data_IF_806653077903
#
_entry.id   IF_806653077903
#
_cell.length_a   1.000
_cell.length_b   1.000
_cell.length_c   1.000
_cell.angle_alpha   90.00
_cell.angle_beta   90.00
_cell.angle_gamma   90.00
#
_symmetry.space_group_name_H-M   'P 1'
#
loop_
_entity.id
_entity.type
_entity.pdbx_description
1 polymer ?
#
# COMPACT_ATOMS: atom_id res chain seq x y z
N UNK A 1 -13.77 12.28 -12.99
CA UNK A 1 -13.85 12.78 -11.18
C UNK A 1 -12.06 13.49 -11.42
N UNK A 2 -12.18 14.61 -11.16
CA UNK A 2 -10.83 15.16 -10.63
C UNK A 2 -10.17 15.12 -9.78
N UNK A 3 -8.67 14.79 -9.43
CA UNK A 3 -7.62 14.37 -8.74
C UNK A 3 -8.10 14.65 -7.37
N UNK A 4 -8.31 16.29 -7.22
CA UNK A 4 -8.70 17.04 -6.14
C UNK A 4 -10.12 16.27 -5.82
N UNK A 5 -11.09 15.83 -6.54
CA UNK A 5 -12.46 14.87 -5.62
C UNK A 5 -11.93 13.95 -5.29
N UNK A 6 -11.09 13.15 -5.87
CA UNK A 6 -10.54 11.87 -5.70
C UNK A 6 -9.74 12.24 -4.14
N UNK A 7 -8.79 12.71 -3.74
CA UNK A 7 -8.26 13.33 -2.68
C UNK A 7 -9.33 13.22 -1.64
N UNK A 8 -10.10 14.20 -1.81
CA UNK A 8 -11.08 14.75 -1.04
C UNK A 8 -12.03 13.10 -0.38
N UNK A 9 -12.33 12.48 -1.54
CA UNK A 9 -12.39 10.81 -1.19
C UNK A 9 -11.83 10.23 -0.08
N UNK A 10 -10.08 9.98 -0.36
CA UNK A 10 -9.16 9.49 -0.25
C UNK A 10 -8.80 10.18 1.46
N UNK A 11 -9.34 11.13 1.27
CA UNK A 11 -8.86 11.60 3.17
C UNK A 11 -10.05 11.72 3.80
N UNK A 12 -11.56 11.44 3.02
CA UNK A 12 -12.63 10.94 4.40
C UNK A 12 -12.66 9.84 4.60
N UNK A 13 -11.96 9.08 3.59
CA UNK A 13 -12.26 7.16 3.55
C UNK A 13 -11.74 6.99 5.35
N UNK A 14 -12.63 6.19 5.98
CA UNK A 14 -12.14 5.74 7.58
C UNK A 14 -11.13 4.64 7.33
N UNK A 15 -10.77 4.31 6.44
CA UNK A 15 -9.95 3.25 6.09
C UNK A 15 -8.65 3.90 6.13
N UNK A 16 -8.08 5.42 5.43
CA UNK A 16 -7.07 5.64 5.43
C UNK A 16 -6.73 6.59 6.42
N UNK A 17 -7.28 6.69 7.53
CA UNK A 17 -7.02 7.34 8.91
C UNK A 17 -5.66 7.14 9.37
N UNK A 18 -4.90 6.30 9.35
CA UNK A 18 -3.80 6.06 9.80
C UNK A 18 -2.63 6.27 8.95
N UNK A 19 -2.84 5.65 7.24
CA UNK A 19 -2.10 6.03 6.40
C UNK A 19 -1.71 7.16 5.64
N UNK A 20 -2.58 7.97 6.14
CA UNK A 20 -2.31 9.28 5.16
C UNK A 20 -1.56 10.44 6.62
N UNK A 21 -1.63 10.55 7.83
CA UNK A 21 -0.82 10.86 8.43
C UNK A 21 0.85 10.56 8.39
N UNK A 22 1.32 9.56 7.85
CA UNK A 22 2.34 8.78 7.51
C UNK A 22 3.45 9.48 6.19
N UNK A 23 2.42 9.58 5.71
CA UNK A 23 2.57 9.84 3.95
C UNK A 23 2.79 11.11 3.37
N UNK A 24 1.62 12.14 4.46
CA UNK A 24 1.20 13.70 4.60
C UNK A 24 2.34 14.06 4.54
N UNK A 25 3.24 14.82 3.27
CA UNK A 25 3.41 16.07 3.05
C UNK A 25 3.31 17.09 1.71
N UNK A 26 2.00 15.80 1.44
CA UNK A 26 1.70 16.95 0.18
C UNK A 26 -0.08 16.31 0.46
N UNK A 27 -1.03 16.93 -0.45
CA UNK A 27 -2.53 16.90 -1.06
C UNK A 27 -2.62 16.47 -2.26
N UNK A 28 -1.97 16.91 -2.70
CA UNK A 28 -2.07 17.04 -4.21
C UNK A 28 -0.98 15.68 -5.03
N UNK A 29 -2.57 14.98 -5.52
CA UNK A 29 -2.15 13.40 -5.98
C UNK A 29 -2.16 14.00 -7.90
N UNK A 30 -1.07 13.32 -7.96
CA UNK A 30 -1.04 13.15 -9.70
C UNK A 30 -0.67 11.69 -10.66
N UNK A 31 -1.44 11.69 -11.44
CA UNK A 31 -0.83 10.33 -11.93
C UNK A 31 0.45 9.36 -11.80
N UNK A 32 0.18 8.13 -11.61
CA UNK A 32 1.65 7.51 -11.14
C UNK A 32 2.76 7.40 -12.81
N UNK A 33 3.78 8.17 -12.07
CA UNK A 33 4.95 8.49 -13.10
C UNK A 33 5.66 7.13 -13.36
N UNK A 34 6.38 6.66 -14.52
CA UNK A 34 6.86 6.21 -14.63
C UNK A 34 8.42 5.99 -13.70
N UNK A 35 8.90 6.56 -12.99
CA UNK A 35 9.64 7.01 -12.20
C UNK A 35 11.07 7.93 -13.26
N UNK A 36 11.62 8.98 -12.82
CA UNK A 36 12.75 9.36 -13.20
C UNK A 36 13.62 8.59 -12.36
N UNK A 37 15.26 9.13 -12.86
CA UNK A 37 16.34 7.86 -12.60
C UNK A 37 16.43 7.85 -11.20
N UNK A 38 15.93 8.61 -10.10
CA UNK A 38 15.89 8.88 -8.54
C UNK A 38 14.81 7.69 -7.92
N UNK A 39 13.67 7.48 -8.65
CA UNK A 39 12.82 6.63 -8.62
C UNK A 39 12.39 5.54 -9.06
N UNK A 40 13.45 4.65 -8.34
CA UNK A 40 13.54 2.81 -8.95
C UNK A 40 12.26 1.86 -8.39
N UNK A 41 12.63 2.73 -6.92
CA UNK A 41 10.97 2.16 -6.11
C UNK A 41 9.92 2.18 -6.37
N UNK A 42 9.45 3.16 -6.94
CA UNK A 42 8.09 3.56 -7.96
C UNK A 42 8.29 2.83 -9.18
N UNK A 43 9.38 2.74 -9.73
CA UNK A 43 9.55 1.93 -11.28
C UNK A 43 9.27 0.35 -10.69
N UNK A 44 9.64 -0.51 -9.49
CA UNK A 44 9.25 -1.91 -9.31
C UNK A 44 7.92 -1.68 -9.01
N UNK A 45 7.15 -0.94 -7.87
CA UNK A 45 5.90 -0.59 -7.13
C UNK A 45 4.50 -0.65 -8.29
N UNK A 46 5.02 0.28 -9.20
CA UNK A 46 3.77 0.78 -9.95
C UNK A 46 3.46 -0.55 -11.70
N UNK A 47 4.82 -0.58 -11.52
CA UNK A 47 5.19 -1.27 -13.18
C UNK A 47 5.73 -2.38 -13.26
N UNK A 48 6.57 -2.90 -12.47
CA UNK A 48 6.35 -4.21 -11.70
C UNK A 48 5.76 -5.41 -11.21
N UNK A 49 5.83 -4.90 -9.97
CA UNK A 49 4.57 -5.54 -9.03
C UNK A 49 3.24 -5.10 -9.17
N UNK A 50 2.87 -3.94 -9.60
CA UNK A 50 1.58 -3.11 -10.06
C UNK A 50 1.44 -3.46 -11.38
N UNK A 51 2.00 -4.03 -12.39
CA UNK A 51 1.77 -4.73 -13.68
C UNK A 51 0.13 -4.61 -13.60
N UNK A 52 -0.50 -5.45 -13.19
CA UNK A 52 -1.80 -5.54 -13.38
C UNK A 52 -3.12 -4.93 -12.87
N UNK A 53 -2.67 -3.80 -11.69
CA UNK A 53 -3.38 -2.83 -11.51
C UNK A 53 -3.61 -1.71 -12.41
N UNK A 54 -4.71 -1.45 -12.46
CA UNK A 54 -5.28 -0.60 -13.37
C UNK A 54 -4.44 1.04 -13.62
N UNK A 55 -3.87 1.86 -14.17
CA UNK A 55 -3.11 2.70 -14.18
C UNK A 55 -4.36 3.83 -13.35
N UNK A 56 -5.26 4.27 -13.75
CA UNK A 56 -6.20 4.92 -12.57
C UNK A 56 -6.86 4.72 -11.31
N UNK A 57 -5.71 3.51 -10.30
CA UNK A 57 -5.63 2.98 -9.34
C UNK A 57 -4.20 3.57 -9.02
N UNK A 58 -2.91 4.14 -10.13
CA UNK A 58 -1.53 4.69 -9.82
C UNK A 58 -1.46 6.21 -9.52
N UNK A 59 -1.16 6.28 -8.50
CA UNK A 59 -0.99 8.05 -7.84
C UNK A 59 0.99 8.01 -7.17
N UNK A 60 0.52 9.66 -7.42
CA UNK A 60 2.01 10.33 -6.88
C UNK A 60 1.29 10.72 -6.18
N UNK A 61 1.74 10.79 -4.56
CA UNK A 61 1.48 11.64 -3.92
C UNK A 61 2.62 12.69 -2.90
N UNK A 62 3.26 13.63 -3.57
CA UNK A 62 4.50 14.09 -2.70
C UNK A 62 5.23 13.31 -3.66
N UNK A 63 6.42 12.63 -2.53
CA UNK A 63 7.49 11.54 -2.60
C UNK A 63 6.74 10.20 -2.09
N UNK A 64 5.38 10.04 -2.24
CA UNK A 64 5.09 8.64 -1.82
C UNK A 64 4.29 8.13 -2.92
N UNK A 65 4.20 7.01 -3.22
CA UNK A 65 3.55 6.34 -4.37
C UNK A 65 2.41 5.71 -3.69
N UNK A 66 1.18 5.60 -4.59
CA UNK A 66 -0.02 5.07 -3.77
C UNK A 66 -0.78 4.48 -4.92
N UNK A 67 -1.41 3.28 -4.34
CA UNK A 67 -2.56 2.59 -5.23
C UNK A 67 -3.75 2.35 -4.47
N UNK A 68 -4.64 3.48 -5.27
CA UNK A 68 -6.26 3.92 -4.67
C UNK A 68 -7.40 3.04 -5.86
N UNK A 69 -8.16 2.31 -4.60
CA UNK A 69 -9.16 1.73 -5.65
C UNK A 69 -10.22 2.76 -6.39
N UNK A 70 -10.65 3.45 -6.96
CA UNK A 70 -10.57 4.81 -8.15
C UNK A 70 -12.66 4.53 -7.73
N UNK A 71 -13.31 3.19 -6.83
CA UNK A 71 -14.71 2.95 -6.99
C UNK A 71 -14.98 3.27 -5.26
N UNK A 72 -13.93 3.34 -4.82
CA UNK A 72 -14.27 3.42 -2.99
C UNK A 72 -13.11 4.01 -2.39
N UNK A 73 -12.38 4.85 -2.87
CA UNK A 73 -10.80 5.39 -2.81
C UNK A 73 -10.07 5.16 -1.27
N UNK A 74 -10.08 3.46 -1.48
CA UNK A 74 -9.42 2.97 0.05
C UNK A 74 -7.58 2.98 -0.79
N UNK A 75 -6.96 3.47 0.01
CA UNK A 75 -5.38 3.55 -0.39
C UNK A 75 -5.37 1.69 0.18
N UNK A 76 -4.77 0.93 -0.78
CA UNK A 76 -4.87 -0.47 -0.93
C UNK A 76 -3.18 -0.71 -0.65
N UNK A 77 -2.23 -0.01 -1.28
CA UNK A 77 -1.00 -0.26 -1.29
C UNK A 77 -0.22 1.43 -1.24
N UNK A 78 0.87 1.57 -0.58
CA UNK A 78 1.53 2.91 -0.38
C UNK A 78 3.20 2.16 -0.58
N UNK A 79 3.71 3.00 -1.11
CA UNK A 79 5.58 3.54 -1.24
C UNK A 79 6.05 4.42 -0.69
N UNK A 80 7.16 4.32 0.29
CA UNK A 80 7.41 5.89 0.54
C UNK A 80 9.26 5.45 0.50
N UNK A 81 9.87 6.39 0.93
CA UNK A 81 11.36 6.06 0.67
C UNK A 81 11.88 5.59 -0.81
N UNK A 82 12.71 5.01 -0.96
CA UNK A 82 13.28 4.26 -1.49
C UNK A 82 12.43 2.63 -2.06
N UNK A 83 12.68 1.77 -0.90
CA UNK A 83 11.86 0.54 -1.23
C UNK A 83 11.22 0.32 0.35
N UNK A 84 10.33 1.07 0.83
CA UNK A 84 9.54 0.96 1.78
C UNK A 84 8.39 0.46 1.48
N UNK A 85 7.76 -0.41 0.92
CA UNK A 85 6.40 -0.94 0.76
C UNK A 85 5.75 -1.39 1.46
N UNK A 86 4.60 -0.61 1.75
CA UNK A 86 3.15 -1.29 2.31
C UNK A 86 2.22 -1.80 1.72
N UNK A 87 1.39 -2.86 1.71
CA UNK A 87 0.06 -3.56 1.34
C UNK A 87 -0.97 -3.43 2.47
N UNK A 88 -2.16 -3.01 2.66
CA UNK A 88 -3.29 -4.12 2.89
C UNK A 88 -3.21 -5.60 2.43
N UNK A 89 -2.77 -6.22 3.45
CA UNK A 89 -2.77 -8.15 2.62
C UNK A 89 -4.56 -8.96 2.93
N UNK A 90 -4.42 -9.26 2.21
CA UNK A 90 -5.81 -10.40 2.26
C UNK A 90 -4.70 -11.51 3.16
N UNK A 91 -5.38 -11.65 4.67
CA UNK A 91 -4.66 -12.43 5.69
C UNK A 91 -5.17 -14.15 5.50
N UNK A 92 -6.25 -13.84 4.58
CA UNK A 92 -6.67 -15.28 4.41
C UNK A 92 -6.10 -16.05 2.95
N UNK A 93 -5.61 -15.06 2.41
CA UNK A 93 -4.84 -15.35 0.74
C UNK A 93 -3.47 -15.59 1.16
N UNK A 94 -3.16 -15.20 1.91
CA UNK A 94 -1.21 -15.49 2.62
C UNK A 94 -1.23 -16.72 2.44
N UNK A 95 -0.04 -17.18 1.70
CA UNK A 95 0.83 -18.25 1.79
C UNK A 95 1.80 -18.45 3.06
N UNK A 96 2.19 -17.70 4.14
CA UNK A 96 2.55 -17.24 4.93
C UNK A 96 2.19 -18.28 6.44
N UNK A 97 3.43 -19.01 7.13
CA UNK A 97 3.07 -19.49 8.56
C UNK A 97 2.60 -18.45 9.46
N UNK A 98 1.56 -18.51 10.65
CA UNK A 98 1.13 -18.01 11.70
C UNK A 98 2.73 -17.48 12.60
N UNK A 99 2.34 -16.64 12.64
CA UNK A 99 3.69 -16.35 13.68
C UNK A 99 4.36 -17.24 15.10
N UNK A 100 4.83 -17.38 15.00
CA UNK A 100 5.25 -19.05 16.35
C UNK A 100 5.23 -18.24 17.64
N UNK A 101 5.15 -17.42 18.08
CA UNK A 101 5.16 -16.55 19.35
C UNK A 101 3.36 -16.44 19.75
N UNK A 102 2.69 -16.08 18.49
CA UNK A 102 1.05 -15.71 19.26
C UNK A 102 0.08 -16.71 18.35
N UNK A 103 -0.11 -17.28 17.48
CA UNK A 103 -0.45 -18.17 16.49
C UNK A 103 -1.15 -17.21 15.62
N UNK A 104 -0.59 -15.48 15.30
CA UNK A 104 -1.73 -14.85 14.10
C UNK A 104 -0.80 -14.67 13.13
N UNK A 105 -1.45 -14.13 12.09
CA UNK A 105 -0.81 -13.95 10.84
C UNK A 105 -0.76 -12.33 11.06
N UNK A 106 -1.89 -11.63 11.37
CA UNK A 106 -1.91 -10.31 11.34
C UNK A 106 -0.83 -9.68 12.41
N UNK A 107 0.28 -10.23 12.93
CA UNK A 107 0.90 -9.86 13.96
C UNK A 107 2.09 -8.65 14.33
N UNK A 108 2.53 -8.09 14.80
CA UNK A 108 3.69 -6.82 14.90
C UNK A 108 4.46 -7.49 14.03
N UNK A 109 5.19 -8.60 13.57
CA UNK A 109 6.66 -9.06 13.01
C UNK A 109 5.95 -9.03 11.35
N UNK A 110 4.51 -8.80 11.30
CA UNK A 110 4.31 -8.50 9.69
C UNK A 110 5.11 -6.63 9.66
N UNK A 111 5.04 -5.95 10.66
CA UNK A 111 4.82 -4.58 10.52
C UNK A 111 5.98 -3.84 10.71
N UNK A 112 7.17 -4.79 11.18
CA UNK A 112 8.38 -4.16 11.82
C UNK A 112 9.22 -4.98 10.69
N UNK A 113 10.63 -4.35 10.51
CA UNK A 113 11.53 -5.26 9.58
C UNK A 113 12.49 -4.40 9.02
N UNK A 114 13.64 -4.38 8.36
CA UNK A 114 14.52 -3.98 7.44
C UNK A 114 14.28 -3.82 6.24
N UNK A 115 14.03 -2.33 5.85
CA UNK A 115 14.26 -2.27 4.31
C UNK A 115 15.18 -1.59 3.91
N UNK A 116 15.72 -1.03 2.37
CA UNK A 116 16.63 -0.27 2.00
C UNK A 116 16.51 0.98 2.42
N UNK A 117 15.67 1.15 2.95
CA UNK A 117 15.57 2.36 3.71
C UNK A 117 15.57 2.48 5.23
N UNK A 118 16.33 1.34 5.96
CA UNK A 118 16.17 1.44 7.22
C UNK A 118 15.16 0.46 7.71
N UNK A 119 15.55 0.26 9.34
CA UNK A 119 14.61 -0.46 10.14
C UNK A 119 12.82 0.67 9.99
N UNK A 120 11.78 -0.22 9.79
CA UNK A 120 10.77 0.50 9.48
C UNK A 120 10.01 -0.24 10.77
N UNK A 121 9.26 0.51 11.37
CA UNK A 121 7.74 0.24 12.32
C UNK A 121 6.65 0.67 12.00
N UNK A 122 5.62 -0.46 11.42
CA UNK A 122 4.28 0.69 10.90
C UNK A 122 3.61 -0.34 11.95
N UNK A 123 3.75 -0.22 13.08
CA UNK A 123 2.68 -0.94 14.28
C UNK A 123 2.16 0.16 14.49
N UNK A 124 2.09 1.68 14.46
CA UNK A 124 0.53 2.98 14.61
C UNK A 124 0.18 2.57 13.86
N UNK A 125 0.17 2.01 12.02
CA UNK A 125 -0.72 1.54 11.26
C UNK A 125 -2.08 0.88 11.80
N UNK A 126 -1.81 0.13 12.69
CA UNK A 126 -2.52 -1.16 13.12
C UNK A 126 -2.88 -2.40 11.92
N UNK A 127 -3.62 -3.41 12.38
CA UNK A 127 -3.51 -4.53 12.09
C UNK A 127 -3.88 -4.88 10.39
N UNK A 128 -4.97 -3.56 9.85
CA UNK A 128 -5.15 -3.59 8.16
C UNK A 128 -3.54 -3.76 7.78
N UNK A 129 -2.34 -3.07 8.02
CA UNK A 129 -1.29 -3.04 7.29
C UNK A 129 0.27 -3.81 7.70
N UNK A 130 0.60 -4.15 6.51
CA UNK A 130 2.00 -4.82 6.87
C UNK A 130 2.80 -4.20 5.96
N UNK A 131 4.51 -4.70 5.92
CA UNK A 131 5.14 -4.31 5.05
C UNK A 131 5.01 -5.81 4.31
N UNK A 132 4.85 -5.32 2.74
CA UNK A 132 5.38 -5.93 1.52
C UNK A 132 6.09 -7.22 1.25
N UNK A 133 7.46 -6.62 1.74
CA UNK A 133 8.59 -7.98 2.02
C UNK A 133 8.44 -9.04 3.02
N UNK A 134 7.05 -8.66 3.63
CA UNK A 134 6.99 -9.33 5.06
C UNK A 134 5.80 -10.49 4.95
N UNK A 135 5.03 -10.42 3.94
CA UNK A 135 3.57 -11.01 3.31
C UNK A 135 3.89 -11.46 2.40
N UNK A 136 4.91 -11.40 1.44
CA UNK A 136 5.16 -11.46 -0.28
C UNK A 136 6.69 -11.91 -0.14
N UNK A 137 7.45 -12.94 -0.23
CA UNK A 137 8.66 -13.55 -0.44
C UNK A 137 8.63 -13.73 -2.24
N UNK A 138 8.20 -14.25 -2.45
CA UNK A 138 8.34 -14.00 -4.50
C UNK A 138 6.48 -13.71 -5.22
N UNK A 139 6.05 -13.05 -4.55
CA UNK A 139 4.49 -13.28 -5.11
C UNK A 139 3.83 -12.00 -4.91
N UNK A 140 4.70 -10.76 -5.04
CA UNK A 140 4.46 -9.46 -4.75
C UNK A 140 3.58 -8.87 -5.37
N UNK A 141 2.88 -9.21 -6.72
CA UNK A 141 2.26 -8.57 -7.72
C UNK A 141 0.89 -9.37 -7.43
N UNK A 142 0.62 -10.70 -7.05
CA UNK A 142 -0.59 -11.36 -6.66
C UNK A 142 -1.06 -10.91 -5.03
N UNK A 143 -0.25 -10.56 -4.45
CA UNK A 143 -0.38 -9.85 -3.25
C UNK A 143 -1.31 -8.16 -3.45
N UNK A 144 -0.46 -7.28 -4.64
CA UNK A 144 -0.99 -6.14 -4.76
C UNK A 144 -2.61 -6.20 -5.90
N UNK A 145 -2.18 -7.52 -6.50
CA UNK A 145 -3.59 -7.61 -7.14
C UNK A 145 -4.81 -7.80 -5.90
N UNK A 146 -4.54 -9.06 -5.22
CA UNK A 146 -5.82 -9.48 -4.15
C UNK A 146 -6.06 -7.75 -3.34
N UNK A 147 -5.17 -7.48 -2.74
CA UNK A 147 -5.27 -5.79 -2.06
C UNK A 147 -6.38 -5.36 -2.94
N UNK A 148 -5.93 -5.22 -4.06
CA UNK A 148 -6.97 -4.52 -5.04
C UNK A 148 -8.40 -4.48 -5.05
N UNK A 149 -8.48 -6.31 -5.40
CA UNK A 149 -9.58 -6.71 -5.58
C UNK A 149 -10.94 -6.32 -4.25
N UNK A 150 -9.99 -6.88 -2.75
CA UNK A 150 -10.91 -6.69 -1.57
C UNK A 150 -10.92 -5.41 -1.28
N UNK A 151 -9.74 -4.69 -1.73
CA UNK A 151 -10.53 -2.72 -1.91
C UNK A 151 -11.54 -2.03 -2.53
N UNK A 152 -12.15 -3.22 -3.36
CA UNK A 152 -13.43 -2.79 -4.34
C UNK A 152 -14.42 -3.30 -3.61
N UNK A 153 -14.48 -4.64 -2.76
CA UNK A 153 -15.34 -4.98 -1.97
C UNK A 153 -15.90 -4.39 -0.72
N UNK A 154 -15.05 -3.85 -0.06
CA UNK A 154 -14.82 -3.15 1.46
C UNK A 154 -15.78 -1.69 0.94
N UNK A 155 -16.04 -1.43 0.09
CA UNK A 155 -17.46 -0.06 -0.36
C UNK A 155 -18.91 -0.68 0.40
N UNK A 156 -19.29 -1.71 0.73
CA UNK A 156 -20.57 -1.56 1.22
C UNK A 156 -20.80 -1.44 2.33
N UNK A 157 -21.87 -0.51 2.92
CA UNK A 157 -22.36 -0.15 3.94
C UNK A 157 -23.22 -1.08 4.17
#
# INVERSE_FOLDING_TARGET
MSLEALYARVAAHPGNQTILPRLCRSTTLRPGSNGGGYDEGAGVFFWEWGARIPDDAKYDLGYSHLMIHPATALVFAAQEGRFTFMIRPVWSRLDVLPCPRCGALDCDRRRRGPTLDGDVDLTALGRAWALLSNVAFEDEDDQLLWAYEQAGVTASP
#
